data_IF_169488586550
#
_entry.id   IF_169488586550
#
_cell.length_a   1.000
_cell.length_b   1.000
_cell.length_c   1.000
_cell.angle_alpha   90.00
_cell.angle_beta   90.00
_cell.angle_gamma   90.00
#
_symmetry.space_group_name_H-M   'P 1'
#
loop_
_entity.id
_entity.type
_entity.pdbx_description
1 polymer ?
#
# COMPACT_ATOMS: atom_id res chain seq x y z
N UNK A 1 -12.03 19.99 -26.37
CA UNK A 1 -13.85 19.48 -25.90
C UNK A 1 -14.67 19.32 -26.53
N UNK A 2 -15.13 19.98 -27.50
CA UNK A 2 -16.40 19.56 -28.74
C UNK A 2 -16.09 17.78 -29.11
N UNK A 3 -14.79 17.83 -29.48
CA UNK A 3 -14.73 16.14 -30.34
C UNK A 3 -14.53 15.54 -29.42
N UNK A 4 -14.05 15.84 -28.01
CA UNK A 4 -14.83 14.78 -27.04
C UNK A 4 -16.06 14.55 -26.95
N UNK A 5 -17.00 15.37 -26.79
CA UNK A 5 -18.33 15.42 -26.89
C UNK A 5 -19.41 14.73 -27.89
N UNK A 6 -18.36 14.66 -29.23
CA UNK A 6 -19.06 14.27 -30.38
C UNK A 6 -18.82 12.83 -30.23
N UNK A 7 -17.66 12.49 -29.75
CA UNK A 7 -17.16 11.25 -29.62
C UNK A 7 -18.15 10.04 -28.62
N UNK A 8 -18.15 11.13 -27.22
CA UNK A 8 -19.46 10.55 -26.18
C UNK A 8 -20.49 10.51 -26.67
N UNK A 9 -20.88 11.32 -27.28
CA UNK A 9 -22.50 11.32 -28.55
C UNK A 9 -22.52 9.90 -28.99
N UNK A 10 -21.85 9.51 -29.91
CA UNK A 10 -22.11 8.20 -30.33
C UNK A 10 -21.62 7.18 -29.29
N UNK A 11 -21.21 7.17 -28.09
CA UNK A 11 -21.44 6.06 -27.23
C UNK A 11 -22.65 6.23 -26.92
N UNK A 12 -23.30 6.97 -26.32
CA UNK A 12 -24.59 7.01 -25.77
C UNK A 12 -25.65 6.83 -27.04
N UNK A 13 -25.68 7.27 -28.29
CA UNK A 13 -26.39 7.22 -29.02
C UNK A 13 -26.55 5.51 -29.46
N UNK A 14 -25.58 5.18 -29.77
CA UNK A 14 -25.30 3.55 -29.99
C UNK A 14 -25.11 2.42 -28.75
N UNK A 15 -25.41 3.20 -27.62
CA UNK A 15 -24.87 1.98 -26.99
C UNK A 15 -23.91 1.39 -26.77
N UNK A 16 -23.53 1.79 -27.30
CA UNK A 16 -21.71 1.31 -27.13
C UNK A 16 -21.07 0.43 -25.98
N UNK A 17 -20.98 -0.23 -25.52
CA UNK A 17 -20.34 -1.01 -24.66
C UNK A 17 -19.44 -0.32 -24.07
N UNK A 18 -18.64 0.60 -23.10
CA UNK A 18 -17.20 0.72 -22.40
C UNK A 18 -16.53 0.34 -21.29
N UNK A 19 -15.36 -0.60 -21.71
CA UNK A 19 -14.53 -1.42 -21.02
C UNK A 19 -13.96 -1.00 -20.00
N UNK A 20 -13.32 0.20 -20.35
CA UNK A 20 -12.18 0.97 -19.84
C UNK A 20 -12.19 2.90 -20.27
N UNK A 21 -12.00 2.76 -19.14
CA UNK A 21 -12.54 4.69 -19.79
C UNK A 21 -11.13 5.14 -18.83
N UNK A 22 -10.37 6.50 -19.23
CA UNK A 22 -9.56 6.85 -18.31
C UNK A 22 -9.71 8.80 -18.88
N UNK A 23 -9.44 9.26 -17.73
CA UNK A 23 -10.07 11.06 -17.73
C UNK A 23 -8.68 11.23 -16.64
N UNK A 24 -7.75 12.00 -17.64
CA UNK A 24 -6.90 12.83 -17.24
C UNK A 24 -6.66 14.33 -17.82
N UNK A 25 -6.83 15.11 -16.61
CA UNK A 25 -6.36 16.57 -17.33
C UNK A 25 -5.45 17.43 -16.19
N UNK A 26 -3.97 17.55 -17.16
CA UNK A 26 -3.47 17.76 -16.00
C UNK A 26 -3.67 19.44 -15.93
N UNK A 27 -4.63 20.34 -16.17
CA UNK A 27 -4.80 21.47 -16.39
C UNK A 27 -5.58 22.31 -15.12
N UNK A 28 -6.30 20.52 -14.16
CA UNK A 28 -6.95 21.21 -13.51
C UNK A 28 -6.51 21.40 -12.11
N UNK A 29 -5.37 21.28 -12.21
CA UNK A 29 -4.36 21.73 -11.26
C UNK A 29 -4.09 22.96 -10.66
N UNK A 30 -4.37 24.07 -11.23
CA UNK A 30 -4.03 25.45 -11.56
C UNK A 30 -5.56 26.41 -11.37
N UNK A 31 -5.50 26.66 -9.62
CA UNK A 31 -7.04 27.27 -9.36
C UNK A 31 -7.06 28.68 -10.24
N UNK A 32 -8.03 28.27 -11.55
CA UNK A 32 -7.58 29.34 -12.83
C UNK A 32 -8.95 29.34 -12.69
N UNK A 33 -10.06 30.51 -13.10
CA UNK A 33 -11.63 30.61 -13.43
C UNK A 33 -12.26 29.98 -14.58
N UNK A 34 -11.20 29.32 -15.59
CA UNK A 34 -11.79 28.64 -16.48
C UNK A 34 -12.24 26.84 -15.86
N UNK A 35 -12.01 26.51 -14.70
CA UNK A 35 -12.36 25.32 -14.23
C UNK A 35 -13.77 25.26 -13.93
N UNK A 36 -14.67 26.16 -13.08
CA UNK A 36 -15.91 26.41 -13.25
C UNK A 36 -17.11 25.76 -14.60
N UNK A 37 -16.44 25.72 -15.71
CA UNK A 37 -16.95 25.98 -17.46
C UNK A 37 -16.89 24.23 -17.43
N UNK A 38 -15.89 23.68 -17.23
CA UNK A 38 -15.49 22.36 -18.00
C UNK A 38 -16.53 21.03 -17.02
N UNK A 39 -16.81 21.56 -15.75
CA UNK A 39 -17.04 20.69 -14.75
C UNK A 39 -18.42 20.05 -15.06
N UNK A 40 -20.26 20.56 -15.86
CA UNK A 40 -20.92 19.98 -16.38
C UNK A 40 -20.66 19.32 -17.66
N UNK A 41 -19.51 19.34 -18.47
CA UNK A 41 -18.97 18.72 -19.41
C UNK A 41 -18.88 17.33 -19.05
N UNK A 42 -17.74 17.58 -17.99
CA UNK A 42 -16.85 16.47 -17.87
C UNK A 42 -18.57 15.45 -16.98
N UNK A 43 -19.22 16.01 -16.51
CA UNK A 43 -20.37 15.18 -15.14
C UNK A 43 -20.73 14.53 -16.30
N UNK A 44 -21.12 15.04 -17.77
CA UNK A 44 -21.64 14.95 -19.30
C UNK A 44 -21.59 13.43 -19.74
N UNK A 45 -19.91 13.82 -19.32
CA UNK A 45 -19.17 12.28 -20.17
C UNK A 45 -19.24 11.40 -19.32
N UNK A 46 -19.10 11.54 -18.00
CA UNK A 46 -18.79 10.41 -16.76
C UNK A 46 -20.02 9.62 -16.94
N UNK A 47 -22.00 10.68 -17.13
CA UNK A 47 -22.84 9.95 -17.24
C UNK A 47 -22.98 8.97 -17.84
N UNK A 48 -22.16 9.29 -19.03
CA UNK A 48 -22.52 8.45 -20.73
C UNK A 48 -21.49 6.79 -20.08
N UNK A 49 -20.21 7.11 -19.52
CA UNK A 49 -19.15 6.01 -19.38
C UNK A 49 -20.12 5.27 -18.41
N UNK A 50 -20.78 5.57 -17.60
CA UNK A 50 -21.42 5.36 -16.38
C UNK A 50 -22.51 4.28 -16.98
N UNK A 51 -23.65 5.21 -17.69
CA UNK A 51 -24.30 4.54 -18.63
C UNK A 51 -24.43 3.38 -19.20
N UNK A 52 -22.85 3.31 -19.78
CA UNK A 52 -22.89 2.36 -21.31
C UNK A 52 -21.97 1.15 -20.63
N UNK A 53 -21.87 1.20 -19.25
CA UNK A 53 -21.10 -0.10 -17.93
C UNK A 53 -19.85 -0.93 -18.11
N UNK A 54 -18.81 0.47 -17.78
CA UNK A 54 -17.44 0.71 -17.30
C UNK A 54 -17.45 -0.10 -15.98
N UNK A 55 -15.95 -0.76 -16.41
CA UNK A 55 -15.74 -1.86 -15.87
C UNK A 55 -14.56 -0.87 -14.84
N UNK A 56 -13.73 -0.60 -15.75
CA UNK A 56 -11.77 -0.23 -15.38
C UNK A 56 -11.84 1.55 -15.49
N UNK A 57 -12.56 2.53 -14.39
CA UNK A 57 -12.58 3.59 -14.55
C UNK A 57 -11.39 4.33 -13.84
N UNK A 58 -10.40 5.61 -14.76
CA UNK A 58 -9.71 6.00 -13.97
C UNK A 58 -9.93 7.37 -14.32
N UNK A 59 -9.74 8.15 -12.87
CA UNK A 59 -10.09 9.50 -13.09
C UNK A 59 -9.07 10.46 -12.41
N UNK A 60 -8.20 11.49 -13.12
CA UNK A 60 -7.55 12.48 -12.23
C UNK A 60 -7.97 13.91 -12.09
N UNK A 61 -7.17 14.47 -11.05
CA UNK A 61 -7.43 15.59 -11.05
C UNK A 61 -8.73 16.38 -11.15
N UNK A 62 -9.80 15.88 -10.97
CA UNK A 62 -10.77 16.47 -10.60
C UNK A 62 -11.89 15.93 -9.44
N UNK A 63 -12.34 17.79 -9.14
CA UNK A 63 -13.10 17.43 -7.89
C UNK A 63 -14.45 16.56 -7.90
N UNK A 64 -14.51 15.15 -7.23
CA UNK A 64 -15.47 14.33 -7.21
C UNK A 64 -16.11 13.78 -6.15
N UNK A 65 -17.76 13.64 -6.23
CA UNK A 65 -18.66 12.91 -5.39
C UNK A 65 -18.50 11.51 -5.79
N UNK A 66 -17.57 10.78 -5.35
CA UNK A 66 -17.42 9.75 -5.24
C UNK A 66 -18.59 8.40 -4.92
N UNK A 67 -19.55 8.65 -4.43
CA UNK A 67 -20.22 8.23 -3.62
C UNK A 67 -21.35 7.83 -4.69
N UNK A 68 -21.38 8.98 -5.75
CA UNK A 68 -22.26 8.75 -6.29
C UNK A 68 -21.60 7.60 -7.71
N UNK A 69 -20.45 7.39 -8.18
CA UNK A 69 -19.57 6.93 -8.76
C UNK A 69 -19.82 5.41 -8.13
N UNK A 70 -20.14 5.06 -6.80
CA UNK A 70 -19.71 3.95 -6.14
C UNK A 70 -21.58 3.07 -5.86
N UNK A 71 -22.72 4.37 -6.31
CA UNK A 71 -24.06 4.03 -6.52
C UNK A 71 -23.65 2.79 -8.04
N UNK A 72 -22.79 2.56 -8.59
CA UNK A 72 -22.78 1.54 -9.84
C UNK A 72 -22.34 0.29 -9.97
N UNK A 73 -23.44 -0.57 -10.61
CA UNK A 73 -23.03 -2.16 -10.26
C UNK A 73 -22.27 -2.42 -11.54
N UNK A 74 -21.41 -1.84 -11.92
CA UNK A 74 -20.55 -1.72 -13.30
C UNK A 74 -19.17 -2.32 -12.98
N UNK A 75 -19.09 -1.35 -12.18
CA UNK A 75 -17.52 -0.54 -12.12
C UNK A 75 -16.58 -1.77 -10.99
N UNK A 76 -15.40 -2.09 -11.93
CA UNK A 76 -14.49 -3.29 -11.15
C UNK A 76 -13.59 -2.68 -10.42
N UNK A 77 -12.61 -1.91 -11.32
CA UNK A 77 -11.68 -0.87 -11.19
C UNK A 77 -11.77 0.14 -10.50
N UNK A 78 -11.47 1.07 -9.86
CA UNK A 78 -11.54 2.47 -9.73
C UNK A 78 -10.79 3.37 -9.46
N UNK A 79 -9.46 4.12 -9.98
CA UNK A 79 -8.31 4.60 -9.53
C UNK A 79 -8.63 6.34 -9.34
N UNK A 80 -8.33 6.88 -8.64
CA UNK A 80 -8.78 8.29 -8.00
C UNK A 80 -7.40 8.38 -8.19
N UNK A 81 -6.82 9.97 -8.79
CA UNK A 81 -5.44 10.24 -8.50
C UNK A 81 -5.96 12.11 -8.63
N UNK A 82 -5.27 12.72 -7.41
CA UNK A 82 -5.20 14.11 -7.20
C UNK A 82 -6.63 14.62 -7.03
N UNK A 83 -7.86 13.87 -6.56
CA UNK A 83 -9.33 14.07 -6.79
C UNK A 83 -9.21 14.90 -4.88
N UNK A 84 -10.31 15.88 -4.91
CA UNK A 84 -11.03 16.10 -3.49
C UNK A 84 -12.25 15.40 -3.86
N UNK A 85 -12.35 14.13 -2.74
CA UNK A 85 -13.29 13.79 -2.76
C UNK A 85 -14.49 14.39 -1.54
N UNK A 86 -15.67 14.51 -2.22
CA UNK A 86 -17.08 15.42 -1.19
C UNK A 86 -17.98 14.36 -0.93
N UNK A 87 -18.41 14.67 0.63
CA UNK A 87 -19.07 13.96 0.64
C UNK A 87 -20.76 13.60 0.24
N UNK A 88 -21.30 12.71 0.07
CA UNK A 88 -22.29 12.43 -1.03
C UNK A 88 -22.70 11.00 0.02
N UNK A 89 -24.13 10.67 -0.42
CA UNK A 89 -25.07 9.39 0.54
C UNK A 89 -24.10 8.61 0.36
N UNK A 90 -24.60 7.45 1.31
CA UNK A 90 -23.72 6.03 1.14
C UNK A 90 -24.50 5.22 0.62
N UNK A 91 -23.73 4.90 -0.84
CA UNK A 91 -24.29 3.91 -1.83
C UNK A 91 -23.73 2.57 -1.45
N UNK A 92 -24.56 1.25 -1.36
CA UNK A 92 -23.72 -0.01 -1.37
C UNK A 92 -22.94 -0.47 -2.80
N UNK A 93 -21.74 -0.31 -3.62
CA UNK A 93 -20.93 -0.52 -4.69
C UNK A 93 -20.70 -2.53 -4.08
N UNK A 94 -21.20 -2.84 -4.70
CA UNK A 94 -21.19 -4.35 -4.73
C UNK A 94 -20.27 -5.12 -5.96
N UNK A 95 -19.98 -4.59 -6.70
CA UNK A 95 -19.14 -4.70 -8.16
C UNK A 95 -17.70 -4.56 -7.64
N UNK A 96 -17.44 -3.37 -7.03
CA UNK A 96 -16.32 -3.03 -7.16
C UNK A 96 -14.86 -4.18 -6.25
N UNK A 97 -13.77 -4.30 -6.86
CA UNK A 97 -13.17 -5.24 -6.95
C UNK A 97 -11.61 -4.57 -6.39
N UNK A 98 -11.05 -3.61 -7.29
CA UNK A 98 -10.23 -2.41 -7.06
C UNK A 98 -10.15 -1.26 -6.85
N UNK A 99 -9.71 -0.71 -5.75
CA UNK A 99 -10.02 0.63 -5.57
C UNK A 99 -8.18 1.45 -5.26
N UNK A 100 -7.98 2.48 -5.82
CA UNK A 100 -7.01 3.04 -6.29
C UNK A 100 -7.08 4.47 -5.61
N UNK A 101 -6.27 4.82 -4.72
CA UNK A 101 -6.36 6.56 -4.19
C UNK A 101 -4.67 6.64 -3.90
N UNK A 102 -4.89 8.23 -4.71
CA UNK A 102 -3.51 8.45 -4.82
C UNK A 102 -3.30 10.20 -4.86
N UNK A 103 -3.15 10.80 -3.77
CA UNK A 103 -2.97 12.36 -3.81
C UNK A 103 -4.09 12.73 -3.73
N UNK A 104 -5.10 12.07 -2.87
CA UNK A 104 -6.48 12.49 -2.30
C UNK A 104 -6.55 12.93 -1.61
N UNK A 105 -7.67 13.70 -1.28
CA UNK A 105 -7.52 14.80 -0.24
C UNK A 105 -8.73 14.29 0.44
N UNK A 106 -8.97 13.95 1.97
CA UNK A 106 -9.80 13.36 2.63
C UNK A 106 -10.27 14.07 3.24
N UNK A 107 -11.60 14.85 3.41
CA UNK A 107 -11.93 16.36 3.89
C UNK A 107 -12.42 15.69 5.16
N UNK A 108 -13.63 14.49 4.90
CA UNK A 108 -14.02 14.23 6.19
C UNK A 108 -13.83 12.73 7.18
N UNK A 109 -13.47 13.12 8.42
CA UNK A 109 -12.85 12.00 9.32
C UNK A 109 -13.60 10.47 9.11
N UNK A 110 -14.64 10.43 8.50
CA UNK A 110 -15.35 9.22 8.64
C UNK A 110 -15.24 8.57 6.85
N UNK A 111 -14.66 9.72 5.83
CA UNK A 111 -15.15 9.24 4.70
C UNK A 111 -14.08 7.92 3.95
N UNK A 112 -12.65 7.54 4.61
CA UNK A 112 -12.30 6.44 4.23
C UNK A 112 -13.49 5.21 4.75
N UNK A 113 -13.93 5.19 6.14
CA UNK A 113 -14.33 4.27 6.67
C UNK A 113 -15.74 4.30 6.11
N UNK A 114 -16.81 5.32 5.76
CA UNK A 114 -17.52 4.87 4.60
C UNK A 114 -17.58 4.40 3.43
N UNK A 115 -16.28 4.83 2.38
CA UNK A 115 -15.90 4.34 1.58
C UNK A 115 -15.69 2.78 1.31
N UNK A 116 -14.91 2.49 2.37
CA UNK A 116 -14.69 1.11 2.40
C UNK A 116 -15.81 0.21 3.10
N UNK A 117 -16.85 0.72 3.55
CA UNK A 117 -17.99 0.09 4.21
C UNK A 117 -18.92 0.50 2.91
N UNK A 118 -18.67 0.59 1.81
CA UNK A 118 -19.60 0.81 1.32
C UNK A 118 -18.79 0.10 -0.37
N UNK A 119 -17.56 -0.83 -0.06
CA UNK A 119 -16.92 -1.55 -1.01
C UNK A 119 -17.01 -2.79 -0.15
N UNK A 120 -17.59 -4.04 0.20
CA UNK A 120 -18.38 -5.14 1.04
C UNK A 120 -16.97 -5.96 -0.16
N UNK A 121 -16.68 -6.24 -1.08
CA UNK A 121 -15.85 -7.01 -2.19
C UNK A 121 -15.18 -6.81 -2.49
N UNK A 122 -14.31 -5.27 -2.27
CA UNK A 122 -13.15 -4.91 -2.37
C UNK A 122 -11.83 -6.22 -2.41
N UNK A 123 -11.17 -6.46 -3.11
CA UNK A 123 -9.79 -7.54 -3.06
C UNK A 123 -8.63 -6.92 -3.23
N UNK A 124 -8.01 -5.49 -3.84
CA UNK A 124 -6.96 -4.81 -4.00
C UNK A 124 -7.62 -3.53 -3.50
N UNK A 125 -6.95 -2.94 -2.42
CA UNK A 125 -7.11 -1.65 -1.89
C UNK A 125 -5.48 -0.74 -2.37
N UNK A 126 -5.24 0.54 -2.73
CA UNK A 126 -4.22 0.43 -2.79
C UNK A 126 -4.27 2.19 -2.14
N UNK A 127 -3.48 2.73 -1.61
CA UNK A 127 -3.56 3.87 -0.76
C UNK A 127 -2.30 5.25 -0.82
N UNK A 128 -1.77 5.99 -1.67
CA UNK A 128 -0.64 6.81 -1.61
C UNK A 128 -1.03 7.84 -1.82
N UNK A 129 0.06 8.75 -0.75
CA UNK A 129 0.12 10.22 -0.73
C UNK A 129 -1.41 10.88 -0.18
N UNK A 130 -2.10 10.52 0.17
CA UNK A 130 -3.54 10.80 0.69
C UNK A 130 -3.69 11.41 2.01
N UNK A 131 -4.31 12.56 2.46
CA UNK A 131 -3.79 13.58 3.62
C UNK A 131 -5.30 13.73 4.11
N UNK A 132 -4.88 13.73 5.54
CA UNK A 132 -6.19 14.00 6.20
C UNK A 132 -6.61 12.99 7.41
N UNK A 133 -5.58 11.56 7.60
CA UNK A 133 -5.51 10.56 8.05
C UNK A 133 -5.08 10.55 9.22
N UNK A 134 -4.38 11.65 9.71
CA UNK A 134 -3.24 12.14 10.37
C UNK A 134 -4.01 12.26 11.69
N UNK A 135 -5.24 12.83 11.82
CA UNK A 135 -6.07 13.08 12.74
C UNK A 135 -7.51 12.20 12.96
N UNK A 136 -7.44 11.03 12.33
CA UNK A 136 -8.58 10.25 11.94
C UNK A 136 -8.73 9.09 13.65
N UNK A 137 -9.59 9.12 13.83
CA UNK A 137 -10.15 7.66 14.89
C UNK A 137 -9.59 6.27 14.02
N UNK A 138 -9.44 5.41 14.55
CA UNK A 138 -9.36 4.24 14.16
C UNK A 138 -10.22 4.07 13.26
N UNK A 139 -10.59 3.82 11.66
CA UNK A 139 -10.81 2.67 10.82
C UNK A 139 -11.16 1.42 10.85
N UNK A 140 -12.51 0.96 10.97
CA UNK A 140 -13.03 -0.41 10.68
C UNK A 140 -13.01 -0.57 9.23
N UNK A 141 -12.18 -1.61 9.07
CA UNK A 141 -12.65 -2.34 7.54
C UNK A 141 -13.38 -3.49 7.93
N UNK A 142 -14.44 -3.60 6.87
CA UNK A 142 -15.18 -5.05 6.82
C UNK A 142 -14.95 -5.77 5.74
N UNK A 143 -14.42 -5.91 4.87
CA UNK A 143 -14.49 -6.36 3.35
C UNK A 143 -13.73 -7.72 4.03
N UNK A 144 -14.68 -8.41 3.73
CA UNK A 144 -13.64 -9.76 4.05
C UNK A 144 -13.45 -10.49 2.98
N UNK A 145 -13.20 -9.96 1.10
CA UNK A 145 -12.18 -10.24 0.50
C UNK A 145 -10.86 -9.64 0.02
N UNK A 146 -10.55 -8.80 1.06
CA UNK A 146 -9.11 -8.08 0.84
C UNK A 146 -8.13 -9.01 0.80
N UNK A 147 -6.98 -8.98 -0.22
CA UNK A 147 -6.44 -9.95 -0.42
C UNK A 147 -4.66 -8.98 -0.79
N UNK A 148 -5.02 -7.49 -1.20
CA UNK A 148 -3.86 -6.67 -1.12
C UNK A 148 -3.97 -5.61 -1.14
N UNK A 149 -3.26 -4.88 0.15
CA UNK A 149 -3.10 -3.89 0.06
C UNK A 149 -2.15 -3.21 0.51
N UNK A 150 -1.75 -2.02 -0.65
CA UNK A 150 -0.59 -1.01 -0.62
C UNK A 150 -0.86 0.59 -0.60
N UNK A 151 -0.23 0.62 0.95
CA UNK A 151 0.43 1.86 1.61
C UNK A 151 1.21 2.72 1.41
N UNK A 152 1.37 4.07 0.98
CA UNK A 152 2.55 4.72 0.76
C UNK A 152 2.61 6.16 1.70
N UNK A 153 3.58 6.94 2.05
CA UNK A 153 3.34 7.93 2.80
C UNK A 153 2.96 7.50 4.57
N UNK A 154 2.04 7.36 4.90
CA UNK A 154 1.74 7.63 6.52
C UNK A 154 0.79 5.96 6.53
N UNK A 155 1.18 4.95 7.64
CA UNK A 155 0.56 3.75 8.54
C UNK A 155 -0.69 4.18 8.68
N UNK A 156 -2.07 4.26 8.21
CA UNK A 156 -3.21 4.29 8.67
C UNK A 156 -3.49 3.49 9.95
N UNK A 157 -4.11 4.24 10.97
CA UNK A 157 -4.95 3.42 11.81
C UNK A 157 -5.87 2.88 11.53
N UNK A 158 -5.59 1.39 11.11
CA UNK A 158 -6.89 0.46 10.41
C UNK A 158 -6.88 -0.38 11.35
N UNK A 159 -8.51 -0.49 11.62
CA UNK A 159 -8.40 -2.23 12.15
C UNK A 159 -9.30 -3.10 11.15
N UNK A 160 -8.20 -3.89 10.81
CA UNK A 160 -9.49 -4.70 10.14
C UNK A 160 -10.37 -5.65 10.84
N UNK A 161 -11.51 -6.20 10.75
CA UNK A 161 -12.63 -6.62 11.76
C UNK A 161 -12.79 -7.83 10.67
N UNK A 162 -12.23 -9.14 10.92
CA UNK A 162 -12.49 -10.18 11.51
C UNK A 162 -11.93 -11.30 10.64
N UNK A 163 -12.05 -12.17 10.82
CA UNK A 163 -11.75 -14.24 10.76
C UNK A 163 -12.07 -14.84 9.28
N UNK A 164 -11.49 -14.37 8.46
CA UNK A 164 -11.13 -15.05 7.55
C UNK A 164 -10.19 -15.65 7.08
N UNK A 165 -10.36 -16.79 7.48
CA UNK A 165 -9.21 -17.88 6.94
C UNK A 165 -8.72 -17.90 5.36
N UNK A 166 -9.03 -17.01 4.55
CA UNK A 166 -8.92 -17.07 3.08
C UNK A 166 -7.92 -16.37 2.65
N UNK A 167 -7.22 -15.42 3.94
CA UNK A 167 -5.86 -14.83 3.49
C UNK A 167 -4.57 -15.57 3.02
N UNK A 168 -4.63 -17.08 2.64
CA UNK A 168 -3.86 -17.27 1.98
C UNK A 168 -3.27 -16.71 0.70
N UNK A 169 -2.49 -16.49 0.66
CA UNK A 169 -1.99 -15.29 -0.63
C UNK A 169 -2.28 -13.86 -0.50
N UNK A 170 -2.64 -13.25 1.03
CA UNK A 170 -2.64 -11.74 1.15
C UNK A 170 -1.54 -11.11 1.07
N UNK A 171 -0.78 -9.82 0.85
CA UNK A 171 0.22 -9.51 0.64
C UNK A 171 0.06 -7.67 1.57
N UNK A 172 0.50 -7.29 2.40
CA UNK A 172 0.54 -5.62 2.44
C UNK A 172 1.70 -5.07 1.53
N UNK A 173 1.58 -4.50 1.11
CA UNK A 173 2.98 -3.36 0.75
C UNK A 173 3.17 -1.92 1.54
N UNK A 174 4.50 -1.71 2.03
CA UNK A 174 4.60 -0.82 2.98
C UNK A 174 5.20 0.27 1.80
N UNK A 175 5.79 1.27 1.41
CA UNK A 175 6.03 1.50 0.79
C UNK A 175 7.02 3.21 1.21
N UNK A 176 8.30 3.46 1.21
CA UNK A 176 9.16 4.48 2.02
C UNK A 176 9.68 4.83 1.51
N UNK A 177 9.92 6.18 0.78
CA UNK A 177 11.04 6.90 0.41
C UNK A 177 11.96 7.75 1.14
N UNK A 178 12.59 8.52 0.45
CA UNK A 178 14.05 9.06 1.64
C UNK A 178 12.93 10.12 2.40
N UNK A 179 12.57 10.88 1.53
CA UNK A 179 11.41 11.94 2.41
C UNK A 179 10.91 11.75 3.33
N UNK A 180 11.04 10.36 3.41
CA UNK A 180 9.66 9.57 5.03
C UNK A 180 10.56 9.61 5.88
N UNK A 181 9.83 10.40 7.09
CA UNK A 181 10.16 10.28 8.04
C UNK A 181 9.81 8.88 8.91
N UNK A 182 10.98 7.85 8.35
CA UNK A 182 10.98 5.83 8.92
C UNK A 182 11.59 6.43 10.46
N UNK A 183 11.13 6.93 11.63
CA UNK A 183 11.41 7.14 12.85
C UNK A 183 10.86 5.90 13.80
N UNK A 184 11.14 6.19 15.11
CA UNK A 184 10.31 5.37 15.92
C UNK A 184 8.64 5.30 15.91
N UNK A 185 8.56 6.60 15.83
CA UNK A 185 6.91 6.30 15.82
C UNK A 185 6.10 6.04 14.48
N UNK A 186 6.92 5.82 13.48
CA UNK A 186 6.62 4.83 12.33
C UNK A 186 6.61 3.71 12.64
N UNK A 187 7.51 3.36 13.21
CA UNK A 187 7.70 1.25 13.73
C UNK A 187 6.63 1.12 14.85
N UNK A 188 6.39 2.04 15.67
CA UNK A 188 5.28 1.50 16.80
C UNK A 188 3.97 2.02 16.01
N UNK A 189 2.84 2.67 15.07
CA UNK A 189 2.10 2.46 14.23
C UNK A 189 2.33 1.21 13.36
N UNK A 190 3.46 1.30 12.65
CA UNK A 190 3.63 -0.08 12.19
C UNK A 190 3.28 -1.70 12.81
N UNK A 191 3.66 -1.47 13.87
CA UNK A 191 3.60 -2.69 15.18
C UNK A 191 1.68 -2.71 15.56
N UNK A 192 1.52 -1.64 16.10
CA UNK A 192 0.00 -1.52 15.91
C UNK A 192 -0.88 -1.76 14.87
N UNK A 193 -0.65 -1.31 13.50
CA UNK A 193 -1.52 -1.59 12.88
C UNK A 193 -1.07 -3.04 12.40
N UNK A 194 -0.14 -3.71 12.57
CA UNK A 194 0.17 -5.55 12.08
C UNK A 194 -0.44 -6.26 13.41
N UNK A 195 -0.46 -5.55 14.40
CA UNK A 195 -1.42 -6.53 15.55
C UNK A 195 -2.95 -6.60 15.32
N UNK A 196 -3.16 -5.71 14.66
CA UNK A 196 -4.27 -5.46 14.14
C UNK A 196 -5.06 -6.71 12.98
N UNK A 197 -3.92 -7.11 12.65
CA UNK A 197 -3.76 -7.93 11.49
C UNK A 197 -3.18 -9.18 11.17
N UNK A 198 -3.64 -10.21 12.00
CA UNK A 198 -3.16 -11.45 12.62
C UNK A 198 -3.37 -12.62 11.22
N UNK A 199 -4.14 -12.08 10.42
CA UNK A 199 -4.17 -13.19 9.36
C UNK A 199 -3.80 -12.67 7.53
N UNK A 200 -2.86 -11.85 7.55
CA UNK A 200 -1.76 -11.91 6.21
C UNK A 200 -0.72 -12.49 6.52
N UNK A 201 -0.53 -13.66 5.24
CA UNK A 201 0.63 -14.25 4.81
C UNK A 201 2.09 -13.53 4.43
N UNK A 202 1.61 -12.72 3.84
CA UNK A 202 3.04 -11.64 3.37
C UNK A 202 3.01 -10.13 3.79
N UNK A 203 3.83 -9.38 4.52
CA UNK A 203 4.66 -7.94 4.52
C UNK A 203 5.48 -7.51 3.86
N UNK A 204 5.32 -6.70 3.13
CA UNK A 204 6.56 -6.08 2.00
C UNK A 204 6.52 -4.72 2.84
N UNK A 205 8.30 -4.58 3.00
CA UNK A 205 8.66 -3.08 3.27
C UNK A 205 9.72 -3.22 2.42
N UNK A 206 8.98 -1.89 1.47
CA UNK A 206 10.07 -0.95 0.40
C UNK A 206 10.80 0.19 1.17
N UNK A 207 11.85 0.30 1.39
CA UNK A 207 12.42 1.30 2.25
C UNK A 207 13.78 2.14 1.67
N UNK A 208 13.54 3.07 1.50
CA UNK A 208 14.99 3.54 0.31
C UNK A 208 15.90 3.64 1.10
N UNK A 209 16.27 3.83 2.43
CA UNK A 209 17.65 3.45 3.17
C UNK A 209 17.11 2.78 4.73
N UNK A 210 17.71 2.29 5.39
CA UNK A 210 18.13 2.31 6.48
C UNK A 210 17.87 3.57 7.38
N UNK A 211 17.25 4.32 8.34
CA UNK A 211 17.24 4.92 8.98
C UNK A 211 18.02 4.82 10.37
N UNK A 212 18.71 5.49 11.26
CA UNK A 212 18.89 5.62 12.64
C UNK A 212 17.64 5.47 13.33
N UNK A 213 16.90 4.61 13.84
CA UNK A 213 16.29 4.97 15.44
C UNK A 213 16.25 4.83 16.66
N UNK A 214 15.88 5.78 16.89
CA UNK A 214 15.77 5.84 18.59
C UNK A 214 15.17 4.45 19.33
N UNK A 215 15.38 3.49 19.54
CA UNK A 215 14.77 2.57 20.01
C UNK A 215 14.50 2.40 21.48
N UNK A 216 15.01 3.84 22.33
CA UNK A 216 14.38 3.86 23.49
C UNK A 216 12.64 4.71 23.50
N UNK A 217 12.25 5.25 21.76
CA UNK A 217 11.26 5.50 21.89
C UNK A 217 10.37 4.60 21.35
N UNK A 218 10.84 3.69 20.61
CA UNK A 218 9.95 2.28 21.18
C UNK A 218 9.54 1.36 22.28
N UNK A 219 10.17 1.72 23.09
CA UNK A 219 9.83 0.95 24.08
C UNK A 219 9.11 1.59 25.25
N UNK A 220 8.73 2.71 24.54
CA UNK A 220 7.15 3.84 25.25
C UNK A 220 5.68 2.63 25.07
N UNK A 221 5.35 2.14 23.95
CA UNK A 221 4.53 1.55 23.46
C UNK A 221 4.52 -0.34 23.88
N UNK A 222 4.48 -0.45 25.11
CA UNK A 222 4.21 -1.82 25.31
C UNK A 222 2.83 -2.29 25.86
N UNK A 223 1.66 -1.51 25.63
CA UNK A 223 0.75 -2.47 25.81
C UNK A 223 -0.21 -3.71 25.35
N UNK A 224 0.20 -3.01 24.00
CA UNK A 224 -0.15 -3.81 22.76
C UNK A 224 0.01 -5.22 22.31
N UNK A 225 -0.43 -6.15 22.00
CA UNK A 225 -0.45 -7.36 21.61
C UNK A 225 0.71 -7.78 20.71
N UNK A 226 1.49 -8.10 20.86
CA UNK A 226 2.68 -8.60 19.85
C UNK A 226 2.19 -8.88 18.44
N UNK A 227 2.62 -8.09 17.34
CA UNK A 227 2.33 -8.85 15.66
C UNK A 227 3.18 -9.97 15.77
N UNK A 228 2.72 -11.21 14.87
CA UNK A 228 3.50 -11.77 14.46
C UNK A 228 3.34 -12.34 13.14
N UNK A 229 4.10 -11.80 12.13
CA UNK A 229 4.56 -11.98 10.38
C UNK A 229 5.02 -13.20 10.62
N UNK A 230 4.21 -14.20 9.44
CA UNK A 230 4.58 -15.18 8.78
C UNK A 230 5.82 -15.22 7.84
N UNK A 231 6.07 -13.90 7.26
CA UNK A 231 6.47 -13.82 5.86
C UNK A 231 6.85 -12.27 5.72
N UNK A 232 7.78 -11.81 6.18
CA UNK A 232 8.56 -10.12 6.67
C UNK A 232 9.64 -10.00 4.57
N UNK A 233 9.08 -9.31 4.13
CA UNK A 233 9.86 -9.06 3.08
C UNK A 233 10.24 -7.70 3.26
N UNK A 234 11.57 -7.20 3.47
CA UNK A 234 12.39 -5.95 3.11
C UNK A 234 12.75 -5.87 1.84
N UNK A 235 12.84 -4.79 1.39
CA UNK A 235 13.56 -4.30 -0.31
C UNK A 235 14.50 -2.87 0.20
N UNK A 236 15.26 -2.77 0.26
CA UNK A 236 16.45 -1.36 0.94
C UNK A 236 17.31 -1.10 -0.29
N UNK A 237 17.25 0.31 -1.03
CA UNK A 237 17.78 1.12 -1.89
C UNK A 237 18.73 1.59 -2.54
N UNK A 238 18.90 2.36 -1.30
CA UNK A 238 19.98 3.18 -0.85
C UNK A 238 21.12 2.66 0.27
N UNK A 239 22.50 2.65 -0.27
CA UNK A 239 23.55 2.35 1.02
C UNK A 239 23.41 2.73 2.05
N UNK A 240 23.87 2.61 3.52
CA UNK A 240 23.48 2.95 4.88
C UNK A 240 22.80 1.47 5.67
N UNK A 241 23.90 1.16 6.81
CA UNK A 241 23.81 0.36 7.92
C UNK A 241 23.48 1.06 9.20
N UNK A 242 22.13 0.24 9.19
CA UNK A 242 21.87 1.07 11.21
C UNK A 242 21.21 -0.35 11.78
N UNK A 243 22.07 -0.41 12.98
CA UNK A 243 21.81 -2.14 13.54
C UNK A 243 20.35 -1.40 13.97
N UNK A 244 20.18 -0.56 14.69
CA UNK A 244 18.60 -0.05 15.20
C UNK A 244 17.92 0.04 14.05
N UNK A 245 17.72 0.22 12.71
CA UNK A 245 16.70 -0.22 12.05
C UNK A 245 15.90 -1.70 12.09
N UNK A 246 17.25 -2.42 11.66
CA UNK A 246 16.74 -4.04 11.89
C UNK A 246 16.63 -4.28 12.88
N UNK A 247 17.12 -3.58 14.41
CA UNK A 247 16.05 -4.14 16.13
C UNK A 247 14.69 -3.54 15.74
N UNK A 248 14.46 -2.64 15.32
CA UNK A 248 12.98 -1.84 15.46
C UNK A 248 11.88 -2.66 14.18
N UNK A 249 12.70 -3.09 12.96
CA UNK A 249 11.63 -4.14 11.75
C UNK A 249 11.52 -5.09 12.96
N UNK A 250 12.75 -5.97 13.58
CA UNK A 250 12.31 -7.16 13.97
C UNK A 250 11.68 -7.02 15.48
N UNK A 251 11.06 -6.01 16.31
CA UNK A 251 10.69 -5.89 17.62
C UNK A 251 8.86 -5.65 16.77
N UNK A 252 9.42 -4.67 15.78
CA UNK A 252 7.57 -3.98 14.68
C UNK A 252 7.17 -5.13 14.67
N UNK A 253 7.42 -6.33 13.56
CA UNK A 253 7.07 -7.35 12.85
C UNK A 253 7.22 -8.67 13.60
N UNK A 254 7.96 -9.11 14.17
CA UNK A 254 8.51 -10.32 14.66
C UNK A 254 7.95 -11.43 13.65
N UNK A 255 8.81 -11.28 12.70
CA UNK A 255 8.74 -11.82 11.62
C UNK A 255 9.26 -13.77 11.54
N UNK A 256 8.37 -14.52 11.37
CA UNK A 256 9.32 -16.11 11.48
C UNK A 256 10.06 -16.64 10.15
N UNK A 257 9.85 -15.80 9.11
CA UNK A 257 10.83 -15.68 8.22
C UNK A 257 11.14 -13.87 7.75
N UNK A 258 12.03 -13.80 7.36
CA UNK A 258 12.59 -12.33 6.95
C UNK A 258 13.35 -12.80 5.84
N UNK A 259 12.60 -11.96 4.56
CA UNK A 259 13.73 -12.20 3.20
C UNK A 259 13.86 -10.77 3.43
N UNK A 260 15.06 -10.32 2.85
CA UNK A 260 15.83 -9.09 2.35
C UNK A 260 16.28 -9.06 0.68
N UNK A 261 16.32 -8.48 0.15
CA UNK A 261 16.83 -7.95 -1.13
C UNK A 261 17.04 -6.42 -1.15
N UNK A 262 18.57 -6.46 -0.95
CA UNK A 262 19.40 -5.29 -1.28
C UNK A 262 20.89 -6.13 -1.61
N UNK A 263 22.00 -4.39 -1.49
CA UNK A 263 23.47 -5.21 -1.89
C UNK A 263 24.00 -6.42 -0.99
N UNK A 264 25.04 -7.36 -1.40
CA UNK A 264 25.34 -8.31 -0.65
C UNK A 264 26.24 -7.35 0.36
N UNK A 265 26.59 -6.11 0.67
CA UNK A 265 27.51 -5.68 2.02
C UNK A 265 25.82 -5.84 3.17
N UNK A 266 24.75 -5.01 2.41
CA UNK A 266 23.79 -5.23 3.72
C UNK A 266 23.59 -6.46 4.13
N UNK A 267 23.25 -7.43 3.08
CA UNK A 267 22.77 -8.64 3.62
C UNK A 267 24.04 -9.42 4.56
N UNK A 268 24.98 -9.05 4.45
CA UNK A 268 26.20 -9.71 5.21
C UNK A 268 26.39 -8.93 6.34
N UNK A 269 25.67 -7.26 6.43
CA UNK A 269 25.39 -6.56 7.83
C UNK A 269 24.22 -6.64 8.23
N UNK A 270 22.92 -7.66 7.95
CA UNK A 270 21.84 -8.00 8.06
C UNK A 270 22.33 -9.30 8.86
N UNK A 271 22.71 -10.28 8.43
CA UNK A 271 23.43 -11.39 8.67
C UNK A 271 24.16 -11.51 10.26
N UNK A 272 25.09 -10.33 10.20
CA UNK A 272 25.80 -10.11 11.36
C UNK A 272 24.95 -9.80 12.32
N UNK A 273 24.52 -8.75 12.26
CA UNK A 273 23.26 -8.14 13.34
C UNK A 273 22.73 -9.15 13.90
N UNK A 274 21.72 -9.92 13.04
CA UNK A 274 20.80 -10.88 13.62
C UNK A 274 21.16 -12.11 14.34
N UNK A 275 22.73 -12.49 13.97
CA UNK A 275 23.38 -13.59 14.61
C UNK A 275 23.48 -13.17 16.24
N UNK A 276 24.28 -11.73 16.39
CA UNK A 276 24.68 -11.06 17.25
C UNK A 276 23.26 -10.50 18.64
N UNK A 277 22.32 -10.22 17.72
CA UNK A 277 20.73 -10.45 18.74
C UNK A 277 20.53 -11.66 19.05
N UNK A 278 21.22 -13.13 18.49
CA UNK A 278 20.96 -14.56 18.67
C UNK A 278 19.42 -14.43 18.09
N UNK A 279 18.83 -14.36 17.28
CA UNK A 279 17.06 -14.13 16.66
C UNK A 279 17.53 -14.56 15.82
N UNK A 280 19.03 -15.16 14.91
CA UNK A 280 19.04 -16.20 13.72
C UNK A 280 18.86 -17.56 13.75
N UNK A 281 18.36 -18.43 13.68
CA UNK A 281 18.40 -19.67 13.24
C UNK A 281 19.08 -20.44 11.92
N UNK A 282 18.68 -20.01 11.21
CA UNK A 282 19.25 -20.14 9.75
C UNK A 282 19.34 -18.92 8.63
N UNK A 283 20.40 -19.25 7.84
CA UNK A 283 20.33 -17.76 6.65
C UNK A 283 20.22 -18.70 5.35
N UNK A 284 19.77 -18.43 4.28
CA UNK A 284 19.41 -18.70 2.93
C UNK A 284 20.24 -17.94 2.32
N UNK A 285 20.91 -17.93 0.58
CA UNK A 285 20.99 -17.20 -0.10
C UNK A 285 20.74 -17.53 -1.43
N UNK A 286 19.54 -16.84 -2.40
CA UNK A 286 19.47 -17.45 -3.93
C UNK A 286 20.44 -17.54 -4.43
N UNK A 287 20.65 -18.56 -4.95
CA UNK A 287 21.13 -19.05 -6.24
C UNK A 287 20.56 -18.58 -7.53
N UNK A 288 20.77 -17.25 -8.60
CA UNK A 288 20.14 -17.10 -9.57
C UNK A 288 20.58 -18.12 -10.76
N UNK A 289 21.48 -18.90 -10.58
CA UNK A 289 21.87 -19.41 -11.65
C UNK A 289 21.28 -21.02 -11.46
N UNK A 290 20.84 -21.35 -10.60
CA UNK A 290 20.44 -22.59 -9.86
C UNK A 290 18.70 -22.55 -9.67
N UNK A 291 18.13 -21.07 -9.79
CA UNK A 291 17.01 -21.07 -9.28
C UNK A 291 16.41 -21.49 -8.18
N UNK A 292 17.14 -21.69 -7.08
CA UNK A 292 17.19 -22.29 -5.57
C UNK A 292 18.25 -21.63 -4.74
N UNK A 293 17.55 -21.65 -3.38
CA UNK A 293 18.08 -21.58 -1.98
C UNK A 293 19.26 -22.58 -1.29
N UNK A 294 20.60 -21.83 -0.97
CA UNK A 294 21.35 -22.36 -0.52
C UNK A 294 21.22 -22.03 0.77
N UNK A 295 22.07 -22.88 2.07
CA UNK A 295 22.20 -22.31 3.12
C UNK A 295 23.62 -21.31 2.92
N UNK A 296 23.52 -20.54 3.72
CA UNK A 296 24.97 -19.65 4.14
C UNK A 296 25.74 -20.46 4.68
N UNK A 297 26.60 -20.72 4.60
CA UNK A 297 27.62 -21.33 5.61
C UNK A 297 28.83 -20.26 6.17
N UNK A 298 29.24 -20.48 7.34
CA UNK A 298 29.88 -19.39 7.93
C UNK A 298 31.51 -19.60 7.62
N UNK A 299 31.58 -18.67 6.70
CA UNK A 299 33.30 -18.00 7.04
C UNK A 299 32.96 -16.64 7.00
N UNK A 300 33.19 -16.06 8.31
CA UNK A 300 33.24 -14.77 8.15
C UNK A 300 34.37 -13.74 7.42
N UNK A 301 33.61 -13.26 6.19
CA UNK A 301 33.98 -12.61 5.45
C UNK A 301 34.22 -12.84 3.90
N UNK A 302 33.60 -14.13 3.53
CA UNK A 302 33.37 -14.65 2.23
C UNK A 302 32.51 -13.88 1.30
N UNK A 303 31.72 -13.34 1.96
CA UNK A 303 30.66 -12.75 1.06
C UNK A 303 30.81 -11.46 0.11
N UNK A 304 32.27 -11.26 1.31
CA UNK A 304 32.16 -9.07 0.79
C UNK A 304 33.51 -9.11 -0.16
N UNK A 305 33.48 -10.30 -0.78
CA UNK A 305 34.56 -10.79 -2.20
C UNK A 305 34.34 -10.28 -3.69
N UNK A 306 32.57 -10.36 -4.28
CA UNK A 306 32.54 -9.61 -5.48
C UNK A 306 31.63 -9.14 -5.71
N UNK A 307 32.07 -8.07 -6.24
CA UNK A 307 30.82 -7.04 -6.51
C UNK A 307 29.56 -6.48 -5.45
N UNK A 308 29.90 -5.36 -4.59
CA UNK A 308 29.35 -5.08 -3.32
C UNK A 308 27.54 -4.22 -4.10
N UNK A 309 27.89 -3.78 -5.41
CA UNK A 309 26.73 -2.96 -5.76
C UNK A 309 25.59 -4.37 -6.20
N UNK A 310 25.97 -5.37 -6.42
CA UNK A 310 25.32 -6.68 -7.01
C UNK A 310 23.90 -6.99 -5.64
N UNK A 311 22.91 -6.49 -6.62
CA UNK A 311 21.45 -6.98 -5.82
C UNK A 311 21.06 -8.36 -5.86
N UNK A 312 20.99 -8.71 -4.29
CA UNK A 312 20.76 -10.66 -3.88
C UNK A 312 19.85 -10.79 -3.47
N UNK A 313 19.12 -11.91 -3.11
CA UNK A 313 17.88 -12.07 -2.16
C UNK A 313 18.14 -13.15 -1.12
N UNK A 314 18.45 -12.95 -0.10
CA UNK A 314 18.37 -13.59 1.52
C UNK A 314 17.00 -13.70 2.15
N UNK A 315 17.20 -15.09 2.66
CA UNK A 315 15.89 -15.80 3.66
C UNK A 315 17.06 -15.79 5.04
N UNK A 316 16.16 -15.63 6.37
CA UNK A 316 16.69 -15.98 8.04
C UNK A 316 15.16 -16.11 8.19
N UNK A 317 15.69 -17.55 8.72
CA UNK A 317 14.38 -17.48 9.88
C UNK A 317 14.84 -17.55 11.17
N UNK A 318 13.74 -17.00 11.84
CA UNK A 318 14.15 -16.33 13.36
C UNK A 318 13.85 -16.99 14.31
N UNK A 319 13.48 -17.36 15.59
CA UNK A 319 13.50 -17.72 16.64
C UNK A 319 12.88 -16.32 17.54
N UNK A 320 12.14 -16.22 18.62
CA UNK A 320 11.68 -15.81 19.34
C UNK A 320 11.48 -15.77 20.85
#
# INVERSE_FOLDING_TARGET
>A
MKIVDDIMGRYRDGKIPIEKFELSDDRLFFENSHEVLLVPMIDKWLDIVLTNGVKDLTISSYPLFIFAILALKSVRKLVLESCILLPSVVVNCNSLRKLSLSYVRLVDENMLQTLLNSCPLIESFIFEYCKGLETMNPQKIKSVSLKFLKIRFYIPQLKIVRESRQLKYSRIVLQCLDSDNVNAAWFCKLRKFLSNSISWSEVLIESYRCNDINIQNLQLDHKDSNPHVDVLNVIIWKNGESPTFVDALVWSCQPRRLNVHSTREKITFFIDHLMYMKNLIKAYKFDRKKESWHPVEHKSGELATTNSEMWDWCYFLLDW
#
